data_IF_915898008891
#
_entry.id   IF_915898008891
#
_cell.length_a   1.000
_cell.length_b   1.000
_cell.length_c   1.000
_cell.angle_alpha   90.00
_cell.angle_beta   90.00
_cell.angle_gamma   90.00
#
_symmetry.space_group_name_H-M   'P 1'
#
loop_
_entity.id
_entity.type
_entity.pdbx_description
1 polymer ?
#
# COMPACT_ATOMS: atom_id res chain seq x y z
N UNK A 1 -13.61 6.53 16.78
CA UNK A 1 -12.63 7.00 15.66
C UNK A 1 -11.47 5.79 15.80
N UNK A 2 -10.99 4.87 15.10
CA UNK A 2 -10.21 3.98 15.36
C UNK A 2 -8.78 4.74 14.66
N UNK A 3 -7.62 5.17 15.61
CA UNK A 3 -6.58 5.72 14.41
C UNK A 3 -5.85 4.87 13.93
N UNK A 4 -6.22 3.59 14.02
CA UNK A 4 -5.19 2.28 13.37
C UNK A 4 -5.60 1.96 12.00
N UNK A 5 -6.31 2.71 11.24
CA UNK A 5 -6.99 2.02 9.96
C UNK A 5 -6.83 3.28 8.42
N UNK A 6 -5.43 3.15 7.72
CA UNK A 6 -5.72 4.47 7.04
C UNK A 6 -6.29 4.22 6.30
N UNK A 7 -7.35 3.31 6.50
CA UNK A 7 -8.03 3.08 4.99
C UNK A 7 -9.04 3.60 4.94
N UNK A 8 -9.72 4.26 6.03
CA UNK A 8 -10.93 4.46 6.29
C UNK A 8 -11.70 5.75 4.99
N UNK A 9 -10.61 6.46 4.51
CA UNK A 9 -11.10 7.59 3.67
C UNK A 9 -11.41 6.57 2.42
N UNK A 10 -10.65 6.03 1.83
CA UNK A 10 -10.42 5.30 0.52
C UNK A 10 -11.29 3.82 0.86
N UNK A 11 -11.41 3.07 1.47
CA UNK A 11 -12.34 2.18 1.93
C UNK A 11 -13.16 1.26 1.07
N UNK A 12 -13.97 2.13 0.21
CA UNK A 12 -14.87 1.89 -0.56
C UNK A 12 -14.07 2.14 -2.18
N UNK A 13 -13.01 2.49 -2.21
CA UNK A 13 -12.36 1.94 -3.45
C UNK A 13 -11.88 1.05 -3.53
N UNK A 14 -10.74 1.02 -2.76
CA UNK A 14 -10.10 -0.23 -2.24
C UNK A 14 -11.51 -1.89 -2.24
N UNK A 15 -12.31 -1.36 -1.22
CA UNK A 15 -13.33 -2.95 -1.49
C UNK A 15 -13.95 -3.20 -2.63
N UNK A 16 -14.07 -2.45 -3.51
CA UNK A 16 -14.41 -2.51 -5.05
C UNK A 16 -13.54 -2.70 -5.91
N UNK A 17 -11.80 -2.73 -5.42
CA UNK A 17 -11.07 -2.93 -6.32
C UNK A 17 -11.72 -4.50 -7.30
N UNK A 18 -11.68 -5.59 -6.56
CA UNK A 18 -11.78 -6.65 -7.71
C UNK A 18 -12.69 -6.74 -8.86
N UNK A 19 -13.67 -5.61 -8.07
CA UNK A 19 -14.90 -5.35 -9.84
C UNK A 19 -14.76 -4.65 -10.49
N UNK A 20 -13.87 -3.29 -10.22
CA UNK A 20 -13.51 -2.12 -10.67
C UNK A 20 -12.14 -1.60 -11.05
N UNK A 21 -11.37 -2.71 -11.68
CA UNK A 21 -10.53 -2.21 -11.53
C UNK A 21 -9.63 -0.55 -12.01
N UNK A 22 -10.33 0.08 -12.50
CA UNK A 22 -10.52 1.83 -12.86
C UNK A 22 -10.09 2.17 -10.77
N UNK A 23 -10.57 1.50 -9.88
CA UNK A 23 -10.18 2.56 -8.47
C UNK A 23 -8.69 2.05 -7.95
N UNK A 24 -8.27 1.16 -8.71
CA UNK A 24 -7.10 0.79 -8.75
C UNK A 24 -5.80 2.11 -9.40
N UNK A 25 -6.15 3.15 -10.91
CA UNK A 25 -5.46 3.48 -11.42
C UNK A 25 -5.87 5.07 -10.57
N UNK A 26 -7.32 5.29 -10.19
CA UNK A 26 -7.39 6.69 -9.58
C UNK A 26 -6.39 6.83 -8.16
N UNK A 27 -6.18 5.20 -7.15
CA UNK A 27 -5.93 5.26 -6.33
C UNK A 27 -3.97 5.42 -6.73
N UNK A 28 -3.78 4.90 -7.70
CA UNK A 28 -2.35 5.37 -8.06
C UNK A 28 -2.16 6.47 -8.65
N UNK A 29 -3.16 7.42 -9.22
CA UNK A 29 -2.74 8.85 -9.54
C UNK A 29 -2.66 9.30 -8.12
N UNK A 30 -3.57 9.33 -6.99
CA UNK A 30 -3.66 9.68 -5.86
C UNK A 30 -2.29 9.85 -5.51
N UNK A 31 -1.58 8.46 -5.01
CA UNK A 31 -0.65 8.17 -4.48
C UNK A 31 0.92 8.98 -5.53
N UNK A 32 0.78 9.42 -6.88
CA UNK A 32 2.03 10.02 -8.04
C UNK A 32 1.57 11.59 -7.42
N UNK A 33 0.44 11.81 -6.91
CA UNK A 33 0.57 13.25 -6.46
C UNK A 33 1.18 13.69 -5.40
N UNK A 34 1.87 12.98 -4.71
CA UNK A 34 2.53 12.79 -3.50
C UNK A 34 1.94 12.83 -2.20
N UNK A 35 0.99 11.67 -2.29
CA UNK A 35 -0.44 11.35 -1.01
C UNK A 35 0.56 10.24 -0.11
N UNK A 36 1.52 10.21 0.69
CA UNK A 36 2.20 9.01 1.10
C UNK A 36 1.40 8.17 1.81
N UNK A 37 0.11 8.77 2.35
CA UNK A 37 -0.91 7.86 3.24
C UNK A 37 -1.40 6.32 1.90
N UNK A 38 -1.49 7.41 0.46
CA UNK A 38 -2.30 6.47 -0.29
C UNK A 38 -1.15 5.21 -1.31
N UNK A 39 0.03 5.64 -0.88
CA UNK A 39 1.53 5.32 -1.26
C UNK A 39 1.35 4.03 -0.28
N UNK A 40 1.55 4.34 1.23
CA UNK A 40 1.69 3.21 2.23
C UNK A 40 0.38 2.11 1.97
N UNK A 41 -1.10 2.42 1.96
CA UNK A 41 -2.15 1.66 1.57
C UNK A 41 -2.00 0.58 0.24
N UNK A 42 -1.28 0.97 -0.55
CA UNK A 42 -0.99 0.25 -1.67
C UNK A 42 -0.24 -0.32 -1.33
N UNK A 43 0.36 -0.10 -1.11
CA UNK A 43 2.16 -0.71 -0.34
C UNK A 43 1.21 -2.16 0.41
N UNK A 44 0.34 -1.88 1.16
CA UNK A 44 0.17 -2.82 2.32
C UNK A 44 -1.04 -3.49 1.66
N UNK A 45 -2.00 -3.35 1.11
CA UNK A 45 -2.48 -4.34 0.05
C UNK A 45 -2.17 -5.15 -1.00
N UNK A 46 -0.99 -4.91 -1.94
CA UNK A 46 0.13 -5.50 -2.45
C UNK A 46 0.88 -6.63 -1.06
N UNK A 47 1.09 -6.17 0.35
CA UNK A 47 2.23 -6.48 0.91
C UNK A 47 0.77 -8.15 1.53
N UNK A 48 -0.07 -7.84 2.01
CA UNK A 48 -1.18 -8.65 2.58
C UNK A 48 -2.03 -9.52 1.59
N UNK A 49 -2.26 -9.14 0.30
CA UNK A 49 -3.06 -9.93 -0.61
C UNK A 49 -4.61 -9.77 -0.78
N UNK A 50 -4.84 -8.44 0.56
CA UNK A 50 -6.00 -7.81 0.13
C UNK A 50 -6.75 -7.13 -0.53
N UNK A 51 -7.81 -6.99 -1.34
CA UNK A 51 -8.50 -6.23 -2.68
C UNK A 51 -7.14 -6.54 -3.85
N UNK A 52 -5.71 -6.79 -3.57
CA UNK A 52 -4.70 -7.16 -4.72
C UNK A 52 -4.61 -8.52 -4.51
N UNK A 53 -3.93 -8.53 -5.48
CA UNK A 53 -2.83 -9.97 -5.75
C UNK A 53 -2.03 -9.60 -4.73
N UNK A 54 -1.43 -10.54 -3.79
CA UNK A 54 -0.01 -10.52 -3.10
C UNK A 54 1.27 -10.44 -4.38
N UNK A 55 2.06 -8.90 -3.82
CA UNK A 55 3.20 -8.94 -4.48
C UNK A 55 4.00 -8.11 -3.77
N UNK A 56 4.83 -8.74 -3.49
CA UNK A 56 5.82 -7.99 -2.27
C UNK A 56 7.08 -7.39 -3.26
N UNK A 57 7.44 -6.91 -4.25
CA UNK A 57 7.76 -6.27 -5.05
C UNK A 57 7.04 -5.37 -5.34
N UNK A 58 6.02 -5.02 -5.62
CA UNK A 58 4.90 -3.76 -5.92
C UNK A 58 4.59 -3.29 -4.32
N UNK A 59 5.06 -3.87 -3.33
CA UNK A 59 4.79 -3.73 -2.08
C UNK A 59 5.50 -2.73 -1.89
N UNK A 60 7.11 -3.17 -1.88
CA UNK A 60 8.26 -2.64 -1.55
C UNK A 60 8.01 -1.18 -2.23
N UNK A 61 7.49 -1.37 -3.72
CA UNK A 61 7.81 -0.10 -4.44
C UNK A 61 7.18 1.24 -3.64
N UNK A 62 5.88 1.18 -3.45
CA UNK A 62 4.72 1.94 -3.35
C UNK A 62 5.31 2.08 -1.84
N UNK A 63 6.05 1.25 -0.58
CA UNK A 63 6.38 1.78 0.66
C UNK A 63 7.65 2.45 0.43
N UNK A 64 8.29 2.19 -0.49
CA UNK A 64 9.75 2.97 -0.66
C UNK A 64 9.27 4.35 -0.76
N UNK A 65 8.09 4.73 -1.51
CA UNK A 65 7.95 5.89 -2.24
C UNK A 65 7.33 7.05 -0.81
N UNK A 66 6.46 5.74 -0.28
CA UNK A 66 5.75 6.20 1.01
C UNK A 66 6.87 6.54 2.33
N UNK A 67 7.60 6.10 2.37
CA UNK A 67 9.38 5.92 3.03
C UNK A 67 9.66 7.59 3.19
N UNK A 68 9.85 7.97 1.24
CA UNK A 68 10.59 8.84 1.00
C UNK A 68 9.85 10.30 1.24
N UNK A 69 8.84 10.23 1.31
CA UNK A 69 7.88 11.31 1.72
C UNK A 69 7.22 11.80 3.15
N UNK A 70 8.33 10.54 4.25
CA UNK A 70 8.48 10.23 5.89
C UNK A 70 7.27 9.65 6.44
N UNK A 71 6.61 8.99 6.12
CA UNK A 71 5.93 7.71 6.14
C UNK A 71 6.43 6.76 7.24
N UNK A 72 6.38 7.19 8.72
CA UNK A 72 6.94 6.53 8.98
C UNK A 72 6.51 4.66 9.28
N UNK A 73 4.83 4.39 9.23
CA UNK A 73 4.49 3.09 9.18
C UNK A 73 5.03 2.36 7.92
N UNK A 74 5.15 3.04 6.92
CA UNK A 74 5.88 2.47 5.82
C UNK A 74 6.86 2.07 5.71
N UNK A 75 7.90 2.71 6.07
CA UNK A 75 9.37 2.23 6.85
C UNK A 75 9.58 1.42 7.51
N UNK A 76 8.42 1.08 8.77
CA UNK A 76 8.18 0.01 9.34
C UNK A 76 7.94 -1.50 8.30
N UNK A 77 6.76 -1.25 7.79
CA UNK A 77 6.46 -2.47 6.89
C UNK A 77 7.44 -2.39 5.76
N UNK A 78 8.16 -1.63 5.35
CA UNK A 78 8.98 -1.98 4.23
C UNK A 78 9.97 -3.02 4.69
N UNK A 79 10.84 -2.79 6.00
CA UNK A 79 12.02 -3.78 6.50
C UNK A 79 11.37 -4.76 6.97
N UNK A 80 10.16 -4.92 6.82
CA UNK A 80 9.16 -6.45 7.52
C UNK A 80 9.17 -7.15 6.10
N UNK A 81 8.63 -6.27 5.28
CA UNK A 81 8.83 -7.21 3.54
C UNK A 81 10.08 -7.41 3.12
N UNK A 82 11.52 -6.82 3.47
CA UNK A 82 12.52 -6.83 2.94
C UNK A 82 13.59 -8.35 3.82
N UNK A 83 12.92 -8.09 5.32
CA UNK A 83 13.12 -9.41 5.91
C UNK A 83 12.75 -10.84 5.49
N UNK A 84 11.03 -11.11 5.58
CA UNK A 84 10.15 -11.83 4.62
C UNK A 84 10.88 -12.53 3.35
N UNK A 85 11.38 -11.35 2.56
CA UNK A 85 11.90 -11.79 1.48
C UNK A 85 13.48 -12.47 1.02
N UNK A 86 14.09 -11.99 2.26
CA UNK A 86 15.17 -12.67 2.21
C UNK A 86 15.01 -13.84 3.18
N UNK A 87 13.86 -14.52 4.07
CA UNK A 87 13.89 -15.68 4.63
C UNK A 87 13.44 -16.82 3.93
N UNK A 88 12.59 -16.50 2.66
CA UNK A 88 11.90 -16.96 1.95
C UNK A 88 12.57 -17.38 0.68
N UNK A 89 13.84 -17.49 0.75
CA UNK A 89 14.97 -17.56 -0.46
C UNK A 89 15.80 -18.73 -0.17
#
# INVERSE_FOLDING_TARGET
MNKDNPTEQYRTMLENLPQQPENLQQLEAIAENGNAEVMYILGWCYFKGEYLEKDLDKSMYWLQKAKNEGHKQAEELLVYCQFMQLMNR
#
